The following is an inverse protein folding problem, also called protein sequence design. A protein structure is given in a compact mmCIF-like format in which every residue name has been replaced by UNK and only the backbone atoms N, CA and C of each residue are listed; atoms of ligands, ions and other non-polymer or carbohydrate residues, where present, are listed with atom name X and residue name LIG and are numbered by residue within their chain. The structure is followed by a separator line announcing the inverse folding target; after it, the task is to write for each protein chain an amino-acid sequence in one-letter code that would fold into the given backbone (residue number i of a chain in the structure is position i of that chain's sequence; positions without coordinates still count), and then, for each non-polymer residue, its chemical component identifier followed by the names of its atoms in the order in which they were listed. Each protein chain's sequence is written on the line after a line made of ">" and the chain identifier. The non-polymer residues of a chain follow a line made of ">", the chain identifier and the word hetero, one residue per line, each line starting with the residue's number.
data_IF_932639070431
#
_entry.id   IF_932639070431
#
_cell.length_a   1.000
_cell.length_b   1.000
_cell.length_c   1.000
_cell.angle_alpha   90.00
_cell.angle_beta   90.00
_cell.angle_gamma   90.00
#
_symmetry.space_group_name_H-M   'P 1'
#
loop_
_entity.id
_entity.type
_entity.pdbx_description
1 polymer ?
#
# COMPACT_ATOMS: atom_id res chain seq x y z
N UNK A 1 13.36 13.62 -36.10
CA UNK A 1 14.33 12.57 -35.37
C UNK A 1 14.02 12.77 -33.48
N UNK A 2 13.81 11.58 -32.98
CA UNK A 2 13.50 11.62 -31.58
C UNK A 2 14.94 12.24 -31.32
N UNK A 3 14.26 13.10 -30.15
CA UNK A 3 15.30 13.44 -28.71
C UNK A 3 14.85 12.33 -27.54
N UNK A 4 15.55 11.61 -27.10
CA UNK A 4 15.38 10.26 -25.96
C UNK A 4 15.82 11.05 -24.92
N UNK A 5 16.74 12.03 -24.90
CA UNK A 5 17.15 12.78 -23.52
C UNK A 5 16.21 13.46 -23.10
N UNK A 6 15.35 13.92 -23.39
CA UNK A 6 14.12 14.31 -22.92
C UNK A 6 12.82 13.52 -22.29
N UNK A 7 13.00 12.21 -22.67
CA UNK A 7 12.63 11.46 -22.10
C UNK A 7 11.59 11.45 -20.38
N UNK A 8 12.93 11.24 -20.00
CA UNK A 8 12.82 11.78 -18.02
C UNK A 8 11.82 12.27 -17.67
N UNK A 9 11.77 13.41 -18.50
CA UNK A 9 10.61 14.61 -18.00
C UNK A 9 9.15 13.75 -17.57
N UNK A 10 8.66 12.58 -18.06
CA UNK A 10 7.42 11.86 -17.48
C UNK A 10 7.17 11.82 -16.39
N UNK A 11 6.13 12.71 -15.73
CA UNK A 11 5.84 12.48 -14.16
C UNK A 11 4.21 11.73 -14.14
N UNK A 12 3.58 11.31 -15.00
CA UNK A 12 2.36 10.69 -15.34
C UNK A 12 2.76 9.55 -14.29
N UNK A 13 1.82 9.69 -13.34
CA UNK A 13 1.24 8.06 -12.63
C UNK A 13 0.83 6.89 -13.55
N UNK A 14 1.55 5.85 -13.63
CA UNK A 14 0.82 4.91 -14.62
C UNK A 14 -0.49 4.25 -13.82
N UNK A 15 -0.91 3.44 -14.87
CA UNK A 15 -2.38 3.15 -14.58
C UNK A 15 -2.42 2.01 -13.67
N UNK A 16 -1.29 0.94 -13.47
CA UNK A 16 -0.88 0.38 -12.70
C UNK A 16 -0.95 0.58 -11.16
N UNK A 17 -0.02 2.13 -11.05
CA UNK A 17 -0.22 2.79 -9.73
C UNK A 17 -1.06 3.20 -9.36
N UNK A 18 -2.18 3.97 -10.13
CA UNK A 18 -3.53 4.68 -9.59
C UNK A 18 -4.33 3.17 -9.34
N UNK A 19 -4.18 2.17 -10.00
CA UNK A 19 -5.15 1.22 -9.71
C UNK A 19 -4.88 0.72 -7.94
N UNK A 20 -3.49 0.59 -7.84
CA UNK A 20 -2.74 -0.05 -6.63
C UNK A 20 -3.45 1.04 -5.64
N UNK A 21 -3.24 1.86 -5.77
CA UNK A 21 -3.38 3.25 -4.80
C UNK A 21 -4.92 3.70 -4.49
N UNK A 22 -5.79 3.00 -5.54
CA UNK A 22 -7.51 2.81 -5.71
C UNK A 22 -7.78 2.13 -4.44
N UNK A 23 -6.92 0.65 -4.70
CA UNK A 23 -7.07 -0.58 -3.94
C UNK A 23 -6.48 -0.57 -2.17
N UNK A 24 -5.34 -0.23 -2.59
CA UNK A 24 -4.75 0.51 -1.12
C UNK A 24 -6.24 0.91 -0.02
N UNK A 25 -6.71 2.61 -0.74
CA UNK A 25 -7.31 3.18 -0.40
C UNK A 25 -8.60 2.53 0.11
N UNK A 26 -9.76 1.69 -0.68
CA UNK A 26 -10.54 0.88 -0.97
C UNK A 26 -10.35 -0.02 0.66
N UNK A 27 -9.22 -0.48 0.83
CA UNK A 27 -9.07 -1.63 1.55
C UNK A 27 -8.80 -0.58 3.23
N UNK A 28 -7.72 0.14 2.82
CA UNK A 28 -7.76 0.48 4.25
C UNK A 28 -9.14 0.92 5.06
N UNK A 29 -10.13 2.14 4.21
CA UNK A 29 -11.57 2.51 4.63
C UNK A 29 -12.14 1.39 4.97
N UNK A 30 -12.13 -0.05 4.90
CA UNK A 30 -13.19 -0.90 4.75
C UNK A 30 -14.11 -1.09 3.88
N UNK A 31 -13.82 -0.49 2.71
CA UNK A 31 -14.56 -0.79 1.30
C UNK A 31 -14.58 -1.56 0.94
N UNK A 32 -13.25 -2.32 0.81
CA UNK A 32 -13.09 -3.85 0.73
C UNK A 32 -12.68 -4.81 2.26
N UNK A 33 -13.60 -5.22 2.68
CA UNK A 33 -13.18 -6.41 3.67
C UNK A 33 -12.27 -6.89 3.81
N UNK A 34 -11.37 -7.56 5.03
CA UNK A 34 -10.82 -8.68 4.75
C UNK A 34 -11.61 -9.44 4.66
N UNK A 35 -11.02 -10.91 3.57
CA UNK A 35 -11.92 -11.88 3.27
C UNK A 35 -12.86 -11.66 1.56
N UNK A 36 -12.35 -10.11 0.87
CA UNK A 36 -13.03 -9.96 0.04
C UNK A 36 -12.71 -10.93 -1.41
N UNK A 37 -12.73 -11.59 -2.09
CA UNK A 37 -11.95 -11.70 -3.55
C UNK A 37 -11.66 -10.80 -4.59
N UNK A 38 -10.50 -11.05 -4.61
CA UNK A 38 -10.46 -9.49 -5.99
C UNK A 38 -10.12 -10.24 -7.35
N UNK A 39 -11.00 -10.15 -8.00
CA UNK A 39 -11.18 -10.71 -9.43
C UNK A 39 -10.53 -9.95 -10.29
N UNK A 40 -9.59 -10.08 -11.13
CA UNK A 40 -8.72 -9.22 -12.10
C UNK A 40 -9.76 -8.59 -12.77
N UNK A 41 -10.31 -9.56 -13.92
CA UNK A 41 -11.36 -9.62 -14.89
C UNK A 41 -12.61 -8.33 -14.64
N UNK A 42 -13.38 -8.98 -13.11
CA UNK A 42 -14.52 -7.90 -12.60
C UNK A 42 -13.79 -6.67 -11.74
N UNK A 43 -12.67 -6.46 -11.55
CA UNK A 43 -11.93 -5.00 -10.97
C UNK A 43 -11.58 -4.42 -12.54
N UNK A 44 -11.14 -4.73 -13.57
CA UNK A 44 -10.63 -4.59 -14.50
C UNK A 44 -11.78 -3.49 -15.45
N UNK A 45 -13.42 -4.17 -14.79
CA UNK A 45 -14.44 -3.66 -16.00
C UNK A 45 -15.17 -2.79 -15.09
N UNK A 46 -15.11 -2.89 -13.84
CA UNK A 46 -15.74 -1.83 -12.72
C UNK A 46 -14.38 -0.67 -12.73
N UNK A 47 -13.08 -0.49 -13.35
CA UNK A 47 -12.31 0.23 -12.88
C UNK A 47 -12.13 0.99 -14.43
N UNK A 48 -12.78 0.49 -15.58
CA UNK A 48 -12.63 0.84 -16.93
C UNK A 48 -11.11 0.59 -17.65
N UNK A 49 -10.64 -0.17 -17.25
CA UNK A 49 -9.14 -0.23 -17.77
C UNK A 49 -8.95 -1.79 -18.24
N UNK A 50 -8.09 -2.09 -18.82
CA UNK A 50 -7.38 -3.76 -18.93
C UNK A 50 -7.33 -4.59 -17.88
N UNK A 51 -7.06 -5.56 -17.94
CA UNK A 51 -6.46 -6.43 -17.06
C UNK A 51 -5.20 -6.39 -16.32
N UNK A 52 -4.12 -5.85 -17.15
CA UNK A 52 -3.13 -5.96 -16.99
C UNK A 52 -2.44 -5.36 -16.00
N UNK A 53 -2.96 -3.96 -16.33
CA UNK A 53 -3.04 -2.76 -15.01
C UNK A 53 -3.03 -3.41 -13.72
N UNK A 54 -4.49 -3.88 -13.42
CA UNK A 54 -4.88 -4.70 -12.69
C UNK A 54 -4.52 -5.67 -11.96
N UNK A 55 -3.69 -6.78 -12.94
CA UNK A 55 -3.08 -7.83 -12.30
C UNK A 55 -1.62 -7.31 -11.69
N UNK A 56 -0.95 -5.92 -12.23
CA UNK A 56 0.36 -5.49 -11.77
C UNK A 56 0.45 -5.03 -10.19
N UNK A 57 -0.92 -4.62 -9.86
CA UNK A 57 -1.16 -3.95 -8.88
C UNK A 57 -1.69 -5.16 -7.97
N UNK A 58 -2.49 -6.29 -8.38
CA UNK A 58 -2.53 -7.17 -7.08
C UNK A 58 -1.17 -8.13 -7.18
N UNK A 59 -0.36 -7.77 -8.07
CA UNK A 59 0.88 -8.33 -7.08
C UNK A 59 1.44 -7.82 -6.73
N UNK A 60 1.59 -6.32 -6.52
CA UNK A 60 2.31 -5.65 -5.59
C UNK A 60 1.62 -5.38 -4.49
N UNK A 61 0.36 -5.57 -4.09
CA UNK A 61 -0.68 -5.53 -3.17
C UNK A 61 -0.40 -7.15 -2.05
N UNK A 62 -0.10 -8.09 -3.14
CA UNK A 62 0.73 -9.10 -2.32
C UNK A 62 2.03 -9.63 -2.20
N UNK A 63 2.69 -8.89 -2.69
CA UNK A 63 4.20 -8.60 -2.33
C UNK A 63 4.16 -7.29 -0.81
N UNK A 64 3.08 -6.45 -1.16
CA UNK A 64 3.19 -6.12 0.37
C UNK A 64 2.29 -6.54 1.23
N UNK A 65 1.57 -7.83 1.04
CA UNK A 65 0.93 -8.43 2.33
C UNK A 65 -0.13 -7.98 2.72
N UNK A 66 -0.95 -7.30 1.47
CA UNK A 66 -2.40 -6.78 1.89
C UNK A 66 -3.58 -7.60 1.15
N UNK A 67 -2.71 -8.86 0.24
CA UNK A 67 -3.55 -9.62 -0.16
C UNK A 67 -3.05 -10.91 -0.45
N UNK A 68 -3.69 -12.21 -0.47
CA UNK A 68 -3.30 -13.36 -0.43
C UNK A 68 -3.63 -14.43 -2.07
N UNK A 69 -2.88 -14.85 -2.62
CA UNK A 69 -2.83 -15.59 -3.68
C UNK A 69 -3.97 -16.86 -3.14
N UNK A 70 -5.00 -17.55 -3.29
CA UNK A 70 -5.85 -18.32 -3.21
C UNK A 70 -5.81 -19.33 -4.36
N UNK A 71 -5.77 -20.21 -4.47
CA UNK A 71 -5.90 -21.27 -5.69
C UNK A 71 -7.48 -21.32 -5.53
N UNK A 72 -7.77 -21.03 -6.82
CA UNK A 72 -9.13 -21.34 -7.48
C UNK A 72 -9.84 -19.76 -7.38
N UNK A 73 -9.52 -18.97 -6.09
CA UNK A 73 -10.29 -17.90 -5.57
C UNK A 73 -9.35 -16.25 -5.97
N UNK A 74 -8.33 -16.60 -6.74
CA UNK A 74 -7.46 -15.73 -7.26
C UNK A 74 -7.08 -14.81 -5.96
N UNK A 75 -6.61 -13.51 -5.75
CA UNK A 75 -6.58 -12.53 -4.90
C UNK A 75 -7.63 -12.24 -3.48
N UNK A 76 -6.86 -12.45 -2.41
CA UNK A 76 -8.28 -12.40 -1.28
C UNK A 76 -7.78 -11.39 -0.74
N UNK A 77 -8.16 -10.21 -0.07
CA UNK A 77 -8.44 -9.44 1.20
C UNK A 77 -7.79 -10.08 2.24
N UNK A 78 -6.36 -10.02 2.96
CA UNK A 78 -5.71 -11.05 3.79
C UNK A 78 -6.11 -10.39 5.08
N UNK A 79 -6.43 -11.31 6.19
CA UNK A 79 -7.14 -11.35 7.20
C UNK A 79 -6.43 -11.09 8.18
N UNK A 80 -5.91 -10.44 8.92
CA UNK A 80 -4.92 -10.49 10.01
C UNK A 80 -5.14 -11.27 11.43
N UNK A 81 -4.56 -12.14 11.87
CA UNK A 81 -4.92 -12.37 12.49
C UNK A 81 -4.34 -11.86 14.30
N UNK A 82 -4.94 -12.29 15.18
CA UNK A 82 -4.74 -11.32 16.78
C UNK A 82 -3.39 -11.10 17.03
N UNK A 83 -3.04 -12.47 16.84
CA UNK A 83 -0.80 -12.38 17.34
C UNK A 83 -0.41 -11.11 16.25
N UNK A 84 -0.47 -11.38 14.68
CA UNK A 84 -0.46 -10.29 13.49
C UNK A 84 -0.43 -8.99 14.24
N UNK A 85 -2.09 -8.47 14.76
CA UNK A 85 -2.09 -7.68 14.90
C UNK A 85 -1.40 -7.03 16.39
N UNK A 86 -1.30 -7.72 17.41
CA UNK A 86 -0.29 -7.32 18.66
C UNK A 86 0.78 -7.03 18.08
N UNK A 87 2.01 -7.94 16.82
CA UNK A 87 3.02 -7.43 16.41
C UNK A 87 2.83 -6.19 15.79
N UNK A 88 1.89 -6.00 15.39
CA UNK A 88 1.79 -4.18 14.77
C UNK A 88 1.93 -3.69 15.40
N UNK A 89 0.61 -3.39 16.70
CA UNK A 89 1.16 -2.58 17.69
C UNK A 89 2.46 -2.36 18.74
N UNK A 90 2.77 -3.50 18.76
CA UNK A 90 3.66 -3.09 19.84
C UNK A 90 4.90 -2.94 18.80
N UNK A 91 5.60 -3.33 16.89
CA UNK A 91 6.42 -2.43 16.50
C UNK A 91 6.02 -0.63 16.60
N UNK A 92 4.99 -0.40 16.02
CA UNK A 92 4.47 0.59 16.38
C UNK A 92 4.52 1.70 17.58
N UNK A 93 4.37 1.21 18.72
CA UNK A 93 4.97 1.45 20.19
C UNK A 93 6.07 1.76 20.30
N UNK A 94 7.09 0.72 19.74
CA UNK A 94 8.92 1.14 19.67
C UNK A 94 9.21 2.07 18.78
N UNK A 95 8.76 2.22 17.79
CA UNK A 95 9.07 3.40 17.20
C UNK A 95 8.74 4.53 17.31
N UNK A 96 7.37 4.60 17.74
CA UNK A 96 7.12 5.90 18.65
C UNK A 96 7.67 6.49 19.51
N UNK A 97 8.37 5.44 20.13
CA UNK A 97 9.18 5.94 22.04
C UNK A 97 10.84 6.28 21.26
N UNK A 98 11.00 5.45 20.25
CA UNK A 98 12.33 6.22 19.77
C UNK A 98 12.03 7.71 18.56
N UNK A 99 11.15 7.50 18.19
CA UNK A 99 11.13 9.36 17.82
C UNK A 99 11.00 10.38 18.72
N UNK A 100 10.21 9.94 19.86
CA UNK A 100 9.84 10.55 20.90
C UNK A 100 11.38 10.92 21.71
N UNK A 101 11.76 9.61 22.32
CA UNK A 101 12.91 10.09 22.46
C UNK A 101 14.07 11.11 21.52
N UNK A 102 14.42 11.08 20.31
CA UNK A 102 15.05 11.66 19.28
C UNK A 102 14.73 12.94 19.61
N UNK A 103 13.56 13.01 20.08
CA UNK A 103 13.23 14.63 19.61
C UNK A 103 12.85 15.54 21.05
N UNK A 104 12.85 14.70 21.87
CA UNK A 104 13.47 15.23 23.34
C UNK A 104 14.88 15.41 23.54
N UNK A 105 16.13 14.54 23.03
CA UNK A 105 17.55 14.73 22.65
C UNK A 105 17.76 16.25 21.97
N UNK A 106 16.81 16.27 20.89
CA UNK A 106 17.22 17.59 20.08
C UNK A 106 16.43 18.61 20.74
N UNK A 107 15.81 18.71 21.38
CA UNK A 107 14.61 20.18 22.01
C UNK A 107 15.98 20.17 23.05
N UNK A 108 16.40 19.39 23.64
CA UNK A 108 17.33 19.91 25.00
C UNK A 108 18.70 20.61 24.18
N UNK A 109 19.21 20.23 23.25
CA UNK A 109 19.95 21.01 22.36
C UNK A 109 20.04 21.81 22.41
N UNK A 110 18.93 22.44 21.33
CA UNK A 110 18.37 23.24 20.42
C UNK A 110 17.68 24.29 21.18
N UNK A 111 16.02 23.99 21.40
CA UNK A 111 14.88 24.11 21.85
C UNK A 111 14.56 24.43 22.91
N UNK A 112 15.01 23.71 24.06
CA UNK A 112 14.54 23.61 25.55
C UNK A 112 14.65 25.09 26.30
N UNK A 113 15.44 26.03 25.85
CA UNK A 113 15.63 27.39 26.32
C UNK A 113 14.81 28.36 25.43
N UNK A 114 13.35 28.17 25.47
CA UNK A 114 12.51 29.33 25.39
C UNK A 114 11.89 29.63 26.33
#
# INVERSE_FOLDING_TARGET
>A
MENYGKVSGVSRVSLAEQVYQNLVASIANGDLPAGTELKEQHLAKQMGVSATPVREALRRLASDGMVETVPYHGAVVRTLNHKEIEEAYACREVLEHLAISEAITHLTDKDIDY
#
